data_IF_388444734011
#
_entry.id   IF_388444734011
#
_cell.length_a   1.000
_cell.length_b   1.000
_cell.length_c   1.000
_cell.angle_alpha   90.00
_cell.angle_beta   90.00
_cell.angle_gamma   90.00
#
_symmetry.space_group_name_H-M   'P 1'
#
loop_
_entity.id
_entity.type
_entity.pdbx_description
1 polymer ?
#
# COMPACT_ATOMS: atom_id res chain seq x y z
N UNK A 1 7.28 -0.52 9.44
CA UNK A 1 6.02 -0.82 9.18
C UNK A 1 5.50 -1.44 8.10
N UNK A 2 6.71 -1.82 7.27
CA UNK A 2 6.49 -2.64 6.08
C UNK A 2 6.94 -4.15 5.86
N UNK A 3 6.49 -5.11 5.51
CA UNK A 3 6.87 -6.42 5.60
C UNK A 3 8.67 -6.45 4.41
N UNK A 4 9.44 -7.29 5.37
CA UNK A 4 10.72 -7.06 4.94
C UNK A 4 11.42 -7.73 3.31
N UNK A 5 10.53 -8.01 3.18
CA UNK A 5 10.46 -8.99 1.69
C UNK A 5 9.62 -8.13 0.56
N UNK A 6 8.53 -6.88 0.94
CA UNK A 6 8.70 -6.09 -0.11
C UNK A 6 9.44 -5.29 0.01
N UNK A 7 10.72 -4.49 0.85
CA UNK A 7 11.38 -3.84 0.95
C UNK A 7 12.52 -3.81 -0.03
N UNK A 8 12.75 -5.41 0.15
CA UNK A 8 14.16 -5.86 -0.43
C UNK A 8 14.05 -5.60 -2.20
N UNK A 9 12.83 -5.80 -2.35
CA UNK A 9 12.40 -6.53 -3.90
C UNK A 9 12.60 -5.14 -4.88
N UNK A 10 12.51 -4.17 -3.87
CA UNK A 10 11.98 -2.33 -4.94
C UNK A 10 10.32 -2.67 -5.13
N UNK A 11 9.88 -1.60 -5.36
CA UNK A 11 8.31 -1.53 -5.69
C UNK A 11 7.90 0.10 -5.94
N UNK A 12 7.10 0.50 -6.42
CA UNK A 12 6.54 1.47 -6.84
C UNK A 12 5.28 1.92 -5.71
N UNK A 13 5.77 3.02 -5.12
CA UNK A 13 4.71 3.67 -3.82
C UNK A 13 3.71 5.12 -4.32
N UNK A 14 2.58 5.01 -3.85
CA UNK A 14 1.89 6.50 -4.51
C UNK A 14 1.56 6.48 -2.78
N UNK A 15 1.29 7.76 -2.93
CA UNK A 15 0.50 8.68 -1.74
C UNK A 15 -0.55 9.08 -2.10
N UNK A 16 -1.71 8.59 -1.40
CA UNK A 16 -3.48 8.91 -2.24
C UNK A 16 -4.08 9.67 -0.93
N UNK A 17 -5.01 10.75 -1.76
CA UNK A 17 -6.02 11.20 -0.25
C UNK A 17 -6.95 9.87 0.11
N UNK A 18 -7.19 8.98 -0.02
CA UNK A 18 -8.19 8.01 0.42
C UNK A 18 -8.15 6.36 -0.28
N UNK A 19 -7.73 5.88 0.73
CA UNK A 19 -7.61 4.52 0.88
C UNK A 19 -8.20 3.45 0.22
N UNK A 20 -9.36 3.57 1.03
CA UNK A 20 -10.84 3.60 0.77
C UNK A 20 -10.75 3.33 -0.80
N UNK A 21 -11.22 4.05 -1.30
CA UNK A 21 -11.04 4.61 -2.91
C UNK A 21 -10.10 3.75 -3.53
N UNK A 22 -8.84 4.04 -3.54
CA UNK A 22 -7.83 3.77 -3.99
C UNK A 22 -7.89 2.25 -4.26
N UNK A 23 -8.30 1.47 -3.05
CA UNK A 23 -8.37 -0.34 -3.00
C UNK A 23 -9.84 -0.83 -3.58
N UNK A 24 -10.61 0.48 -4.04
CA UNK A 24 -11.73 -0.48 -5.18
C UNK A 24 -11.34 -1.16 -6.60
N UNK A 25 -11.27 -2.48 -6.37
CA UNK A 25 -11.29 -3.05 -7.60
C UNK A 25 -9.91 -3.03 -7.82
N UNK A 26 -9.02 -3.18 -7.02
CA UNK A 26 -7.72 -3.47 -6.50
C UNK A 26 -7.84 -4.91 -6.06
N UNK A 27 -6.71 -5.70 -6.66
CA UNK A 27 -6.08 -6.80 -5.99
C UNK A 27 -5.07 -6.50 -5.02
N UNK A 28 -5.97 -6.57 -3.66
CA UNK A 28 -4.66 -5.87 -2.48
C UNK A 28 -4.22 -7.17 -2.01
N UNK A 29 -3.20 -7.18 -1.68
CA UNK A 29 -2.26 -8.39 -1.20
C UNK A 29 -1.71 -8.06 0.44
N UNK A 30 -1.34 -7.19 0.84
CA UNK A 30 -1.33 -6.60 2.30
C UNK A 30 -1.91 -5.19 2.71
N UNK A 31 -2.71 -5.21 3.77
CA UNK A 31 -3.58 -4.27 4.59
C UNK A 31 -4.69 -4.60 4.50
N UNK A 32 -5.58 -3.24 4.23
CA UNK A 32 -4.89 -1.89 5.15
C UNK A 32 -3.93 -2.30 6.57
N UNK A 33 -3.04 -1.64 6.78
CA UNK A 33 -2.54 -1.46 7.89
C UNK A 33 -2.04 -0.07 8.83
N UNK A 34 -2.58 0.35 9.83
CA UNK A 34 -2.02 1.61 10.43
C UNK A 34 -0.59 1.28 10.81
N UNK A 35 0.20 2.45 10.34
CA UNK A 35 1.45 2.07 10.39
C UNK A 35 2.07 3.54 11.84
N UNK A 36 1.15 4.41 11.72
CA UNK A 36 1.36 5.42 12.63
C UNK A 36 0.13 6.23 12.58
N UNK A 37 -0.34 7.18 13.58
CA UNK A 37 -1.25 7.89 13.72
C UNK A 37 -2.26 8.32 12.40
N UNK A 38 -0.94 9.27 11.67
CA UNK A 38 -1.17 9.64 10.33
C UNK A 38 -0.84 8.82 8.99
N UNK A 39 -0.66 7.74 9.41
CA UNK A 39 -0.33 6.62 7.70
C UNK A 39 -0.62 5.23 8.34
N UNK A 40 -1.66 4.99 6.76
CA UNK A 40 -2.13 4.22 6.37
C UNK A 40 -1.52 3.66 5.33
N UNK A 41 -1.13 2.03 5.10
CA UNK A 41 -0.98 1.85 3.99
C UNK A 41 -1.45 0.64 3.46
N UNK A 42 -1.01 0.25 2.32
CA UNK A 42 -1.58 -0.87 1.58
C UNK A 42 -0.44 -1.61 0.28
N UNK A 43 -0.73 -2.82 -0.02
CA UNK A 43 0.10 -3.14 -1.31
C UNK A 43 -1.21 -3.69 -1.68
N UNK A 44 -0.62 -3.70 -3.32
CA UNK A 44 -1.69 -4.18 -4.41
C UNK A 44 -1.22 -4.87 -5.35
N UNK A 45 -1.66 -5.67 -6.28
CA UNK A 45 -0.62 -6.15 -7.03
C UNK A 45 -1.52 -5.61 -8.65
N UNK A 46 -0.53 -5.46 -9.48
CA UNK A 46 -0.59 -4.67 -10.68
C UNK A 46 -0.06 -5.44 -11.50
N UNK A 47 -0.44 -6.46 -12.65
CA UNK A 47 0.47 -7.08 -13.62
C UNK A 47 1.85 -7.81 -12.55
N UNK A 48 1.68 -8.34 -12.07
CA UNK A 48 2.86 -9.02 -10.83
C UNK A 48 3.50 -8.51 -9.78
N UNK A 49 3.55 -6.99 -10.11
CA UNK A 49 4.35 -5.92 -9.86
C UNK A 49 3.52 -5.54 -8.13
N UNK A 50 4.32 -5.01 -6.82
CA UNK A 50 3.94 -5.15 -5.79
C UNK A 50 3.54 -3.29 -5.99
N UNK A 51 2.59 -2.90 -5.54
CA UNK A 51 2.41 -1.18 -5.70
C UNK A 51 2.12 -0.99 -4.14
N UNK A 52 2.74 -0.28 -3.47
CA UNK A 52 2.27 0.66 -2.40
C UNK A 52 1.58 1.67 -2.11
N UNK A 53 0.70 1.68 -1.51
CA UNK A 53 -0.15 2.52 -1.52
C UNK A 53 -0.43 3.66 -0.27
N UNK A 54 -0.05 4.80 0.12
CA UNK A 54 -0.25 4.96 1.41
C UNK A 54 -1.55 6.23 0.93
N UNK A 55 -1.88 6.56 2.50
CA UNK A 55 -2.86 7.19 2.96
C UNK A 55 -2.37 8.28 4.35
N UNK A 56 -2.25 9.89 3.88
CA UNK A 56 -1.31 10.07 5.23
C UNK A 56 -2.58 11.16 5.48
N UNK A 57 -2.59 11.32 6.88
CA UNK A 57 -4.04 12.08 7.32
C UNK A 57 -3.25 13.60 7.75
#
# INVERSE_FOLDING_TARGET
CMPELIQKQGHIAYTVPSLAEELKGKKVIFGPAVCDEHLTIAFIEEEGIAVEIMELK
#
